data_IF_932433694609
#
_entry.id   IF_932433694609
#
_cell.length_a   1.000
_cell.length_b   1.000
_cell.length_c   1.000
_cell.angle_alpha   90.00
_cell.angle_beta   90.00
_cell.angle_gamma   90.00
#
_symmetry.space_group_name_H-M   'P 1'
#
loop_
_entity.id
_entity.type
_entity.pdbx_description
1 polymer ?
#
# COMPACT_ATOMS: atom_id res chain seq x y z
N UNK A 1 13.85 64.42 8.79
CA UNK A 1 12.55 63.33 8.47
C UNK A 1 13.48 62.08 8.33
N UNK A 2 13.70 61.17 9.29
CA UNK A 2 13.21 59.45 8.98
C UNK A 2 14.09 58.64 7.75
N UNK A 3 15.05 57.57 8.48
CA UNK A 3 15.44 56.72 8.97
C UNK A 3 16.52 56.26 8.89
N UNK A 4 17.09 55.42 10.25
CA UNK A 4 18.29 54.95 9.52
C UNK A 4 17.61 53.23 10.22
N UNK A 5 17.37 52.11 9.46
CA UNK A 5 17.25 51.31 9.57
C UNK A 5 17.85 49.86 9.69
N UNK A 6 18.41 49.58 10.84
CA UNK A 6 19.35 48.83 11.03
C UNK A 6 18.98 47.70 11.33
N UNK A 7 18.12 46.83 9.84
CA UNK A 7 17.47 45.43 10.18
C UNK A 7 18.87 44.11 10.96
N UNK A 8 18.15 44.15 12.20
CA UNK A 8 18.89 43.34 12.74
C UNK A 8 18.37 42.16 12.37
N UNK A 9 18.95 40.93 11.67
CA UNK A 9 18.58 39.93 10.72
C UNK A 9 19.20 38.71 11.17
N UNK A 10 18.59 37.84 11.95
CA UNK A 10 18.76 36.39 12.04
C UNK A 10 20.20 35.71 12.83
N UNK A 11 19.68 35.12 13.76
CA UNK A 11 20.87 34.12 14.46
C UNK A 11 20.62 32.85 14.15
N UNK A 12 21.57 32.43 13.13
CA UNK A 12 21.32 31.45 12.82
C UNK A 12 21.25 30.40 13.85
N UNK A 13 20.03 29.68 13.92
CA UNK A 13 19.54 28.67 15.17
C UNK A 13 20.75 27.42 14.41
N UNK A 14 22.30 26.99 15.11
CA UNK A 14 22.64 25.95 14.96
C UNK A 14 21.86 24.60 15.54
N UNK A 15 21.57 24.18 14.22
CA UNK A 15 20.93 23.04 14.44
C UNK A 15 21.92 21.59 14.60
N UNK A 16 22.25 21.25 16.28
CA UNK A 16 23.17 20.63 16.65
C UNK A 16 22.45 19.41 16.84
N UNK A 17 22.76 18.77 15.17
CA UNK A 17 22.72 17.22 15.35
C UNK A 17 23.72 16.30 16.03
N UNK A 18 22.69 15.82 17.01
CA UNK A 18 23.37 14.59 17.90
C UNK A 18 23.38 13.40 17.00
N UNK A 19 24.69 12.95 17.31
CA UNK A 19 25.27 11.50 16.78
C UNK A 19 25.16 10.62 18.19
N UNK A 20 24.10 10.00 17.57
CA UNK A 20 24.28 8.60 18.01
C UNK A 20 24.88 7.64 18.00
N UNK A 21 26.14 7.49 18.51
CA UNK A 21 26.49 6.21 18.58
C UNK A 21 26.47 5.16 19.45
N UNK A 22 25.96 4.04 18.41
CA UNK A 22 25.63 2.66 19.37
C UNK A 22 27.19 2.13 19.87
N UNK A 23 27.40 1.87 20.56
CA UNK A 23 28.32 0.64 21.22
C UNK A 23 28.12 -0.42 21.64
N UNK A 24 28.15 -1.42 20.68
CA UNK A 24 27.78 -2.88 21.34
C UNK A 24 28.40 -3.13 22.17
N UNK A 25 27.66 -3.55 23.47
CA UNK A 25 28.17 -4.24 24.72
C UNK A 25 29.08 -5.45 24.45
N UNK A 26 30.38 -5.56 24.97
CA UNK A 26 31.65 -6.83 24.97
C UNK A 26 30.58 -8.12 25.19
N UNK A 27 30.61 -9.09 24.34
CA UNK A 27 30.33 -9.99 24.13
C UNK A 27 30.97 -11.09 25.41
N UNK A 28 29.95 -11.53 26.70
CA UNK A 28 30.37 -12.43 27.77
C UNK A 28 31.24 -13.30 26.77
N UNK A 29 32.45 -13.56 27.81
CA UNK A 29 33.64 -14.51 27.52
C UNK A 29 32.98 -15.80 27.56
N UNK A 30 32.87 -16.55 26.19
CA UNK A 30 32.70 -18.20 25.95
C UNK A 30 33.62 -19.03 26.76
N UNK A 31 33.02 -19.62 27.96
CA UNK A 31 33.19 -21.08 27.96
C UNK A 31 33.51 -22.08 27.21
N UNK A 32 34.90 -22.38 27.03
CA UNK A 32 34.71 -23.90 26.30
C UNK A 32 34.55 -25.25 26.72
N UNK A 33 33.85 -25.67 25.84
CA UNK A 33 33.86 -27.39 25.83
C UNK A 33 33.04 -27.93 26.21
N UNK A 34 31.80 -28.59 25.52
CA UNK A 34 31.90 -30.05 25.78
C UNK A 34 30.78 -29.81 24.01
N UNK A 35 31.45 -31.04 23.03
CA UNK A 35 30.92 -31.84 22.60
C UNK A 35 29.14 -32.22 21.96
N UNK A 36 29.18 -32.48 20.69
CA UNK A 36 28.42 -32.94 19.57
C UNK A 36 26.83 -33.06 19.70
N UNK A 37 26.33 -32.34 18.82
CA UNK A 37 26.12 -33.34 17.44
C UNK A 37 25.59 -32.12 16.35
N UNK A 38 25.97 -32.55 15.20
CA UNK A 38 26.12 -31.59 13.88
C UNK A 38 24.19 -32.58 13.70
N UNK A 39 23.63 -31.02 13.79
CA UNK A 39 22.55 -31.27 13.52
C UNK A 39 22.04 -30.64 11.44
N UNK A 40 22.53 -31.61 10.89
CA UNK A 40 22.23 -31.36 9.19
C UNK A 40 20.86 -31.55 8.92
N UNK A 41 20.28 -30.77 9.06
CA UNK A 41 18.36 -30.89 8.21
C UNK A 41 18.63 -31.01 6.85
N UNK A 42 18.35 -32.28 6.48
CA UNK A 42 18.23 -32.88 5.55
C UNK A 42 16.72 -31.87 4.72
N UNK A 43 16.16 -31.22 4.00
CA UNK A 43 14.89 -30.77 3.54
C UNK A 43 14.71 -31.60 2.21
N UNK A 44 14.30 -32.96 2.00
CA UNK A 44 13.94 -34.00 0.89
C UNK A 44 12.20 -33.19 0.23
N UNK A 45 12.79 -32.40 -1.28
CA UNK A 45 11.77 -31.61 -1.92
C UNK A 45 10.94 -32.55 -2.20
N UNK A 46 9.51 -33.32 -2.67
CA UNK A 46 9.41 -34.17 -2.95
C UNK A 46 8.78 -34.12 -4.46
N UNK A 47 9.18 -34.71 -4.94
CA UNK A 47 9.61 -34.86 -6.75
C UNK A 47 8.26 -34.24 -7.35
N UNK A 48 8.14 -33.64 -8.64
CA UNK A 48 7.49 -33.07 -9.12
C UNK A 48 6.54 -33.86 -9.93
N UNK A 49 4.82 -34.16 -9.80
CA UNK A 49 4.17 -34.49 -10.40
C UNK A 49 4.16 -34.42 -11.82
N UNK A 50 4.43 -35.49 -12.77
CA UNK A 50 4.34 -35.75 -13.66
C UNK A 50 3.59 -35.15 -15.23
N UNK A 51 3.82 -34.72 -16.45
CA UNK A 51 2.80 -33.61 -16.99
C UNK A 51 1.98 -35.04 -17.85
N UNK A 52 0.25 -34.81 -17.55
CA UNK A 52 -0.48 -36.34 -18.24
C UNK A 52 -0.53 -35.55 -19.84
N UNK A 53 -0.38 -36.62 -20.37
CA UNK A 53 0.06 -37.07 -21.92
C UNK A 53 -1.37 -35.90 -22.79
N UNK A 54 -0.85 -35.59 -23.83
CA UNK A 54 -1.53 -34.65 -24.71
C UNK A 54 -2.06 -35.76 -25.52
N UNK A 55 -3.12 -36.27 -26.05
CA UNK A 55 -3.60 -36.67 -27.62
C UNK A 55 -3.96 -35.53 -28.24
N UNK A 56 -3.23 -35.93 -29.26
CA UNK A 56 -3.03 -35.18 -30.22
C UNK A 56 -3.90 -35.00 -31.50
N UNK A 57 -4.24 -33.68 -32.30
CA UNK A 57 -4.94 -33.61 -33.69
C UNK A 57 -6.32 -34.64 -34.07
N UNK A 58 -7.18 -32.87 -34.48
CA UNK A 58 -7.92 -33.37 -35.64
C UNK A 58 -8.56 -32.14 -35.63
N UNK A 59 -8.35 -31.34 -36.58
CA UNK A 59 -8.78 -29.72 -37.34
C UNK A 59 -10.45 -30.76 -38.44
N UNK A 60 -10.97 -29.85 -38.97
CA UNK A 60 -11.35 -28.57 -38.89
C UNK A 60 -12.82 -27.68 -38.65
N UNK A 61 -12.73 -26.53 -39.03
CA UNK A 61 -14.10 -25.32 -39.46
C UNK A 61 -15.51 -26.16 -39.40
N UNK A 62 -16.34 -25.27 -38.91
CA UNK A 62 -17.47 -24.37 -39.19
C UNK A 62 -18.15 -23.09 -38.58
N UNK A 63 -17.80 -21.69 -39.22
CA UNK A 63 -18.35 -20.57 -39.36
C UNK A 63 -19.98 -20.86 -38.52
N UNK A 64 -19.92 -19.14 -37.97
CA UNK A 64 -21.59 -18.60 -37.73
C UNK A 64 -22.79 -19.22 -36.54
N UNK A 65 -22.73 -18.53 -35.74
CA UNK A 65 -23.34 -16.93 -35.95
C UNK A 65 -23.53 -16.84 -34.37
N UNK A 66 -24.00 -15.83 -34.42
CA UNK A 66 -24.13 -14.64 -33.30
C UNK A 66 -25.40 -15.39 -32.15
N UNK A 67 -25.47 -14.75 -30.83
CA UNK A 67 -26.26 -14.68 -30.11
C UNK A 67 -25.61 -14.21 -28.81
N UNK A 68 -26.30 -12.97 -28.73
CA UNK A 68 -26.16 -12.54 -27.19
C UNK A 68 -26.74 -13.34 -25.99
N UNK A 69 -26.03 -13.75 -24.90
CA UNK A 69 -26.75 -14.49 -23.73
C UNK A 69 -25.78 -13.57 -22.58
N UNK A 70 -26.89 -13.41 -21.47
CA UNK A 70 -26.70 -12.17 -20.94
C UNK A 70 -25.90 -12.56 -19.70
N UNK A 71 -24.77 -12.42 -18.69
CA UNK A 71 -24.07 -12.82 -17.99
C UNK A 71 -25.27 -13.48 -17.12
N UNK A 72 -24.42 -14.94 -16.38
CA UNK A 72 -25.06 -16.15 -15.16
C UNK A 72 -25.04 -15.23 -13.98
N UNK A 73 -26.26 -14.80 -13.63
CA UNK A 73 -26.56 -14.70 -12.08
C UNK A 73 -25.79 -15.35 -11.61
N UNK A 74 -24.41 -15.48 -10.56
CA UNK A 74 -24.45 -17.11 -9.47
C UNK A 74 -25.09 -16.52 -8.28
N UNK A 75 -26.06 -16.74 -8.64
CA UNK A 75 -27.08 -17.68 -7.34
C UNK A 75 -25.87 -17.83 -5.78
N UNK A 76 -25.74 -17.34 -4.80
CA UNK A 76 -25.18 -17.91 -3.87
C UNK A 76 -25.90 -18.83 -3.26
N UNK A 77 -25.41 -20.16 -3.17
CA UNK A 77 -25.83 -21.30 -2.82
C UNK A 77 -25.29 -20.85 -0.80
N UNK A 78 -26.76 -20.84 -0.37
CA UNK A 78 -26.46 -20.19 1.44
C UNK A 78 -25.97 -22.01 2.26
N UNK A 79 -24.99 -21.97 2.76
CA UNK A 79 -25.12 -22.75 3.63
C UNK A 79 -26.10 -23.57 4.70
N UNK A 80 -26.42 -24.25 4.58
CA UNK A 80 -27.38 -24.88 5.51
C UNK A 80 -26.66 -25.24 6.86
N UNK A 81 -28.09 -24.64 7.62
CA UNK A 81 -27.92 -24.38 9.35
C UNK A 81 -27.94 -26.31 9.74
N UNK A 82 -26.80 -26.36 10.48
CA UNK A 82 -27.12 -27.81 11.56
C UNK A 82 -28.35 -27.13 12.83
N UNK A 83 -29.37 -27.36 13.24
CA UNK A 83 -29.88 -27.43 14.34
C UNK A 83 -29.39 -28.32 15.38
N UNK A 84 -29.27 -27.58 16.80
CA UNK A 84 -29.41 -28.45 17.76
C UNK A 84 -27.78 -28.88 18.32
N UNK A 85 -27.61 -28.45 19.40
CA UNK A 85 -28.02 -28.96 20.84
C UNK A 85 -27.77 -27.72 21.89
N UNK A 86 -28.43 -27.65 22.52
CA UNK A 86 -28.41 -26.69 24.50
C UNK A 86 -27.50 -27.33 24.90
N UNK A 87 -26.17 -26.72 25.09
CA UNK A 87 -25.37 -27.10 26.16
C UNK A 87 -24.52 -25.42 26.32
N UNK A 88 -25.26 -25.07 27.53
CA UNK A 88 -25.19 -23.61 28.26
C UNK A 88 -23.50 -24.08 28.68
N UNK A 89 -22.61 -23.18 28.70
CA UNK A 89 -21.51 -22.98 28.94
C UNK A 89 -21.46 -22.33 30.07
N UNK A 90 -21.34 -22.87 32.20
CA UNK A 90 -21.50 -22.11 33.37
C UNK A 90 -20.79 -20.51 32.54
N UNK A 91 -21.49 -19.56 33.27
CA UNK A 91 -21.33 -17.98 33.51
C UNK A 91 -19.68 -18.10 34.17
N UNK A 92 -18.26 -17.35 33.21
CA UNK A 92 -17.49 -17.60 34.45
C UNK A 92 -17.52 -15.91 35.15
N UNK A 93 -17.01 -15.75 36.23
CA UNK A 93 -17.51 -14.74 37.17
C UNK A 93 -17.56 -13.54 36.08
N UNK A 94 -17.76 -12.29 35.83
CA UNK A 94 -17.53 -11.20 35.42
C UNK A 94 -16.45 -10.47 35.73
N UNK A 95 -14.92 -10.95 35.10
CA UNK A 95 -14.00 -10.05 35.96
C UNK A 95 -13.60 -9.28 34.97
N UNK A 96 -14.31 -7.80 35.48
CA UNK A 96 -14.55 -6.14 35.18
C UNK A 96 -12.91 -6.16 34.91
N UNK A 97 -12.57 -6.57 33.88
CA UNK A 97 -11.20 -5.90 32.88
C UNK A 97 -11.73 -4.67 31.94
N UNK A 98 -11.43 -3.43 32.39
CA UNK A 98 -11.62 -2.44 32.06
C UNK A 98 -10.64 -2.89 30.78
N UNK A 99 -11.44 -2.87 29.12
CA UNK A 99 -10.66 -3.27 28.19
C UNK A 99 -9.94 -2.34 27.79
N UNK A 100 -8.39 -2.53 27.34
CA UNK A 100 -7.42 -1.59 27.19
C UNK A 100 -7.98 -0.23 25.99
N UNK A 101 -8.32 0.70 26.45
CA UNK A 101 -8.51 1.73 25.44
C UNK A 101 -7.61 1.81 24.43
N UNK A 102 -7.50 1.04 22.87
CA UNK A 102 -6.62 0.93 21.82
C UNK A 102 -6.48 2.48 21.59
N UNK A 103 -5.64 2.46 21.87
CA UNK A 103 -5.07 4.24 21.57
C UNK A 103 -5.51 4.74 19.97
N UNK A 104 -6.02 5.41 19.17
CA UNK A 104 -6.25 5.35 18.10
C UNK A 104 -4.75 5.98 17.20
N UNK A 105 -4.45 5.08 16.06
CA UNK A 105 -3.43 5.06 15.25
C UNK A 105 -2.99 6.78 14.64
N UNK A 106 -2.33 7.49 15.54
CA UNK A 106 -1.74 8.88 15.54
C UNK A 106 -2.79 10.08 16.41
N UNK A 107 -2.47 11.14 16.56
CA UNK A 107 -3.43 11.76 16.85
C UNK A 107 -4.19 12.76 15.63
N UNK A 108 -5.20 13.10 16.16
CA UNK A 108 -6.46 13.69 15.31
C UNK A 108 -5.49 14.50 14.53
N UNK A 109 -4.56 15.47 15.25
CA UNK A 109 -3.77 16.46 14.67
C UNK A 109 -2.70 15.85 13.50
N UNK A 110 -2.50 14.69 13.35
CA UNK A 110 -1.48 13.89 12.93
C UNK A 110 -2.49 13.59 11.31
N UNK A 111 -3.49 13.51 11.55
CA UNK A 111 -4.23 12.86 10.68
C UNK A 111 -4.66 14.05 9.65
N UNK A 112 -5.54 15.44 10.29
CA UNK A 112 -5.77 16.52 9.84
C UNK A 112 -4.33 17.02 8.84
N UNK A 113 -3.11 16.67 9.43
CA UNK A 113 -2.14 17.43 8.63
C UNK A 113 -1.77 16.54 7.47
N UNK A 114 -1.86 15.25 7.46
CA UNK A 114 -1.79 13.75 6.30
C UNK A 114 -3.10 14.49 5.57
N UNK A 115 -4.00 14.67 5.61
CA UNK A 115 -4.81 15.30 4.89
C UNK A 115 -4.83 16.25 4.11
N UNK A 116 -4.18 17.09 4.63
CA UNK A 116 -3.81 18.85 3.99
C UNK A 116 -2.50 18.39 3.10
N UNK A 117 -1.73 17.49 3.63
CA UNK A 117 -0.29 16.79 2.97
C UNK A 117 -0.84 16.11 1.49
N UNK A 118 -1.89 14.99 1.38
CA UNK A 118 -2.56 14.62 -0.07
C UNK A 118 -2.94 15.39 -0.54
N UNK A 119 -4.07 16.61 0.19
CA UNK A 119 -4.89 16.95 -0.82
C UNK A 119 -4.07 18.36 -1.84
N UNK A 120 -2.81 18.69 -1.02
CA UNK A 120 -1.80 19.76 -1.46
C UNK A 120 -1.00 18.55 -2.79
N UNK A 121 -0.55 17.85 -2.46
CA UNK A 121 0.14 16.74 -3.57
C UNK A 121 -0.82 16.35 -4.62
N UNK A 122 -1.79 16.47 -4.74
CA UNK A 122 -3.16 16.23 -5.80
C UNK A 122 -3.45 17.42 -6.71
N UNK A 123 -3.45 18.54 -5.97
CA UNK A 123 -3.97 20.10 -6.46
C UNK A 123 -2.63 19.93 -7.32
N UNK A 124 -1.10 20.14 -6.93
CA UNK A 124 0.17 20.05 -7.47
C UNK A 124 0.23 19.36 -8.66
N UNK A 125 -0.06 18.07 -8.49
CA UNK A 125 -0.31 16.91 -9.49
C UNK A 125 -1.23 17.72 -10.50
N UNK A 126 -2.40 17.89 -10.46
CA UNK A 126 -3.12 18.47 -11.38
C UNK A 126 -3.09 19.49 -11.94
N UNK A 127 -2.11 20.52 -11.73
CA UNK A 127 -1.65 21.64 -12.07
C UNK A 127 -0.52 21.06 -13.40
N UNK A 128 -0.17 20.12 -13.07
CA UNK A 128 0.84 20.07 -13.99
C UNK A 128 0.30 19.01 -15.22
N UNK A 129 -0.59 17.83 -14.95
CA UNK A 129 -1.40 17.37 -15.37
C UNK A 129 -2.13 18.35 -16.77
N UNK A 130 -2.50 19.43 -16.26
CA UNK A 130 -3.28 20.36 -16.62
C UNK A 130 -2.37 21.04 -18.20
N UNK A 131 -1.15 21.48 -17.42
CA UNK A 131 -0.36 22.33 -18.18
C UNK A 131 0.46 21.18 -19.78
N UNK A 132 0.82 19.49 -19.33
CA UNK A 132 0.94 18.99 -20.26
C UNK A 132 -0.28 18.50 -20.88
N UNK A 133 -0.94 19.10 -20.69
CA UNK A 133 -2.56 18.54 -21.97
C UNK A 133 -2.49 19.32 -23.28
N UNK A 134 -2.24 20.39 -22.64
CA UNK A 134 -1.73 21.66 -24.22
C UNK A 134 -0.43 21.69 -24.88
N UNK A 135 0.29 20.31 -24.64
CA UNK A 135 1.31 19.86 -25.23
C UNK A 135 1.41 18.43 -26.27
N UNK A 136 1.80 18.32 -27.26
CA UNK A 136 2.01 17.63 -28.46
C UNK A 136 2.53 16.44 -27.91
N UNK A 137 2.26 15.80 -26.93
CA UNK A 137 2.92 14.76 -26.21
C UNK A 137 2.64 13.29 -27.31
N UNK A 138 3.83 12.59 -26.97
CA UNK A 138 4.05 11.20 -27.95
C UNK A 138 2.68 9.91 -27.11
N UNK A 139 2.18 9.08 -27.96
CA UNK A 139 1.10 8.63 -27.83
C UNK A 139 1.35 7.54 -26.54
N UNK A 140 2.30 7.58 -26.42
CA UNK A 140 2.83 6.17 -24.89
C UNK A 140 2.65 7.37 -23.88
N UNK A 141 3.28 8.79 -23.67
CA UNK A 141 3.10 9.76 -22.57
C UNK A 141 1.25 10.26 -22.73
N UNK A 142 0.64 9.86 -23.77
CA UNK A 142 -0.20 10.40 -23.60
C UNK A 142 -1.30 9.26 -22.51
N UNK A 143 -0.70 8.18 -22.57
CA UNK A 143 -1.42 7.40 -21.64
C UNK A 143 -1.06 7.51 -20.58
N UNK A 144 0.15 7.42 -20.70
CA UNK A 144 1.03 7.49 -19.11
C UNK A 144 0.30 8.76 -18.31
N UNK A 145 0.25 9.80 -19.09
CA UNK A 145 -0.98 11.18 -18.22
C UNK A 145 -2.26 10.54 -18.06
N UNK A 146 -2.94 9.80 -18.68
CA UNK A 146 -4.25 9.06 -18.87
C UNK A 146 -4.09 8.38 -17.34
N UNK A 147 -3.62 7.74 -17.51
CA UNK A 147 -2.77 6.52 -15.97
C UNK A 147 -2.68 7.45 -14.25
N UNK A 148 -2.19 8.36 -14.75
CA UNK A 148 -2.06 9.68 -13.88
C UNK A 148 -3.03 10.07 -13.12
N UNK A 149 -4.01 10.13 -14.04
CA UNK A 149 -5.41 10.39 -13.58
C UNK A 149 -6.53 9.38 -12.95
N UNK A 150 -6.17 8.63 -13.42
CA UNK A 150 -6.75 7.20 -12.90
C UNK A 150 -6.74 7.34 -11.41
N UNK A 151 -5.49 7.23 -10.88
CA UNK A 151 -4.58 7.49 -9.61
C UNK A 151 -4.96 8.33 -9.15
N UNK A 152 -5.25 10.04 -9.54
CA UNK A 152 -5.18 10.79 -8.73
C UNK A 152 -6.77 10.74 -8.59
N UNK A 153 -8.06 10.10 -9.25
CA UNK A 153 -9.16 10.15 -9.32
C UNK A 153 -9.41 8.94 -8.07
N UNK A 154 -8.43 8.01 -8.25
CA UNK A 154 -8.13 6.86 -7.34
C UNK A 154 -8.16 7.07 -5.58
N UNK A 155 -7.27 8.67 -5.41
CA UNK A 155 -6.78 8.71 -4.41
C UNK A 155 -7.79 9.74 -3.76
N UNK A 156 -8.09 10.28 -4.69
CA UNK A 156 -9.27 11.17 -3.87
C UNK A 156 -10.65 10.52 -3.35
N UNK A 157 -11.24 9.27 -3.56
CA UNK A 157 -12.06 8.28 -3.05
C UNK A 157 -11.47 7.95 -2.04
N UNK A 158 -9.93 7.25 -1.73
CA UNK A 158 -9.82 7.03 -1.12
C UNK A 158 -9.79 7.93 0.29
N UNK A 159 -8.98 9.34 -0.20
CA UNK A 159 -9.04 9.76 1.10
C UNK A 159 -10.77 10.39 1.08
N UNK A 160 -11.72 10.39 0.38
CA UNK A 160 -12.90 10.50 0.87
C UNK A 160 -13.29 9.14 1.96
N UNK A 161 -13.15 8.27 1.53
CA UNK A 161 -13.71 6.61 2.58
C UNK A 161 -12.36 7.03 3.45
N UNK A 162 -11.84 7.94 3.85
CA UNK A 162 -10.60 8.35 5.20
C UNK A 162 -9.66 7.10 5.09
N UNK A 163 -9.76 6.82 4.25
CA UNK A 163 -8.09 5.87 3.63
C UNK A 163 -6.77 6.35 3.45
N UNK A 164 -6.24 7.19 4.48
CA UNK A 164 -5.25 7.97 4.51
C UNK A 164 -4.09 7.58 3.92
N UNK A 165 -3.73 5.92 4.36
CA UNK A 165 -2.40 5.47 3.51
C UNK A 165 -2.39 5.00 1.86
N UNK A 166 -3.87 4.47 1.43
CA UNK A 166 -4.20 4.39 0.00
C UNK A 166 -4.09 6.03 -0.63
N UNK A 167 -4.22 6.25 0.35
CA UNK A 167 -4.78 7.84 -0.70
C UNK A 167 -3.19 8.70 -0.77
N UNK A 168 -2.42 8.23 0.04
CA UNK A 168 -1.20 9.44 -0.12
C UNK A 168 -0.43 8.39 -1.20
N UNK A 169 -0.27 7.12 -1.02
CA UNK A 169 0.27 6.67 -2.46
C UNK A 169 -0.30 6.00 -3.00
N UNK A 170 -1.13 6.63 -3.85
CA UNK A 170 -2.01 6.99 -4.97
C UNK A 170 -1.74 8.48 -5.72
N UNK A 171 -1.66 9.59 -4.53
CA UNK A 171 -1.26 10.63 -5.29
C UNK A 171 -0.19 10.69 -5.70
N UNK A 172 1.23 9.87 -4.55
CA UNK A 172 2.75 9.86 -5.15
C UNK A 172 2.45 9.36 -6.24
N UNK A 173 2.20 8.39 -6.68
CA UNK A 173 2.27 7.61 -8.18
C UNK A 173 1.82 7.98 -9.40
N UNK A 174 0.72 9.39 -8.80
CA UNK A 174 0.15 9.85 -9.98
C UNK A 174 1.20 10.69 -10.19
N UNK A 175 1.89 11.38 -9.33
CA UNK A 175 3.10 12.83 -9.20
C UNK A 175 4.44 11.95 -9.69
N UNK A 176 4.63 11.17 -9.48
CA UNK A 176 5.66 10.04 -10.27
C UNK A 176 5.08 10.03 -11.88
N UNK A 177 4.11 9.33 -11.98
CA UNK A 177 4.12 9.06 -13.65
C UNK A 177 3.72 10.57 -14.32
N UNK A 178 3.45 11.45 -13.81
CA UNK A 178 3.79 12.85 -14.26
C UNK A 178 5.06 13.59 -14.76
N UNK A 179 5.91 13.49 -13.49
CA UNK A 179 7.33 13.80 -13.37
C UNK A 179 7.93 12.90 -14.62
N UNK A 180 7.64 11.53 -14.51
CA UNK A 180 8.23 11.07 -15.86
C UNK A 180 7.89 11.67 -17.04
N UNK A 181 6.57 11.85 -17.28
CA UNK A 181 6.26 12.33 -18.63
C UNK A 181 6.97 13.91 -18.60
N UNK A 182 7.03 14.85 -17.64
CA UNK A 182 7.82 16.19 -17.88
C UNK A 182 9.44 15.92 -18.33
N UNK A 183 10.14 14.72 -18.09
CA UNK A 183 11.01 14.07 -18.54
C UNK A 183 11.36 13.72 -19.41
N UNK A 184 10.17 13.27 -20.38
CA UNK A 184 10.44 12.91 -21.98
C UNK A 184 9.97 13.62 -22.92
N UNK A 185 9.38 15.04 -22.51
CA UNK A 185 9.28 15.46 -23.61
C UNK A 185 9.77 17.06 -23.16
#
# INVERSE_FOLDING_TARGET
MFAAVLLIGGCPKRHTTSRLVYVPPPAPAATPQSATTTETLVIEEPAPPEPESKPSATAPTQESAAQRARPPRRRTTRPDAPAETEQSPAEPPAADVPAPALEPLGTLDQQANLRREIAAAQEGTQKRIAQLEGANLAIDDRKTLGDARAFLAQSTRALENGELGPARLLAHKAALLVQAVEQSH
#
